data_IF_284081144418
#
_entry.id   IF_284081144418
#
_cell.length_a   1.000
_cell.length_b   1.000
_cell.length_c   1.000
_cell.angle_alpha   90.00
_cell.angle_beta   90.00
_cell.angle_gamma   90.00
#
_symmetry.space_group_name_H-M   'P 1'
#
loop_
_entity.id
_entity.type
_entity.pdbx_description
1 polymer ?
#
# COMPACT_ATOMS: atom_id res chain seq x y z
N UNK A 1 6.43 25.04 25.88
CA UNK A 1 6.19 23.52 25.66
C UNK A 1 6.87 22.89 24.60
N UNK A 2 7.89 22.44 25.71
CA UNK A 2 9.26 21.36 24.68
C UNK A 2 8.19 20.91 23.31
N UNK A 3 9.06 20.78 22.14
CA UNK A 3 8.48 20.07 21.45
C UNK A 3 8.94 18.80 21.63
N UNK A 4 7.77 17.88 21.49
CA UNK A 4 8.09 16.17 21.71
C UNK A 4 8.22 15.75 20.44
N UNK A 5 9.76 15.26 20.53
CA UNK A 5 9.93 14.63 19.31
C UNK A 5 9.10 12.95 18.99
N UNK A 6 7.97 13.05 18.59
CA UNK A 6 7.65 11.23 18.24
C UNK A 6 8.66 11.13 17.47
N UNK A 7 9.31 10.17 17.61
CA UNK A 7 9.70 9.49 16.56
C UNK A 7 9.67 7.60 16.30
N UNK A 8 8.79 7.49 15.82
CA UNK A 8 7.86 6.45 15.31
C UNK A 8 8.21 5.83 13.69
N UNK A 9 8.61 4.77 13.76
CA UNK A 9 9.39 4.50 12.80
C UNK A 9 8.15 3.13 12.21
N UNK A 10 7.79 3.58 10.62
CA UNK A 10 6.71 3.00 9.97
C UNK A 10 7.48 1.97 8.72
N UNK A 11 7.02 1.07 8.40
CA UNK A 11 6.79 0.31 7.24
C UNK A 11 5.46 -0.04 6.40
N UNK A 12 5.75 0.43 5.00
CA UNK A 12 4.35 0.18 4.32
C UNK A 12 4.38 -0.90 3.88
N UNK A 13 3.88 -2.19 3.95
CA UNK A 13 3.86 -3.17 2.40
C UNK A 13 2.30 -2.82 2.15
N UNK A 14 2.74 -2.97 0.28
CA UNK A 14 0.59 -3.11 -0.21
C UNK A 14 1.20 -4.03 -0.71
N UNK A 15 -0.03 -4.23 -0.94
CA UNK A 15 -0.39 -5.44 -1.86
C UNK A 15 -1.35 -5.04 -3.33
N UNK A 16 -0.58 -4.42 -4.22
CA UNK A 16 -0.82 -3.68 -5.84
C UNK A 16 -2.33 -4.36 -6.18
N UNK A 17 -2.09 -5.75 -6.19
CA UNK A 17 -3.09 -6.33 -6.94
C UNK A 17 -4.50 -6.23 -6.45
N UNK A 18 -4.76 -6.57 -4.63
CA UNK A 18 -5.60 -6.38 -3.98
C UNK A 18 -6.27 -4.82 -4.24
N UNK A 19 -5.46 -3.92 -4.29
CA UNK A 19 -6.52 -2.39 -3.79
C UNK A 19 -6.37 -2.25 -5.32
N UNK A 20 -5.61 -2.64 -6.80
CA UNK A 20 -5.62 -1.91 -7.56
C UNK A 20 -7.38 -2.46 -8.14
N UNK A 21 -7.23 -3.69 -7.52
CA UNK A 21 -8.93 -4.75 -7.92
C UNK A 21 -10.24 -3.80 -7.11
N UNK A 22 -9.92 -3.62 -6.07
CA UNK A 22 -10.81 -2.71 -5.03
C UNK A 22 -11.05 -1.35 -5.41
N UNK A 23 -10.01 -0.48 -6.47
CA UNK A 23 -10.58 0.74 -6.39
C UNK A 23 -10.98 0.92 -8.12
N UNK A 24 -10.85 -0.67 -8.64
CA UNK A 24 -11.76 -0.61 -9.96
C UNK A 24 -12.94 -0.56 -9.98
N UNK A 25 -13.55 -1.65 -8.59
CA UNK A 25 -14.74 -2.02 -8.71
C UNK A 25 -15.31 -0.93 -7.78
N UNK A 26 -15.01 0.57 -7.07
CA UNK A 26 -15.35 1.31 -6.72
C UNK A 26 -15.73 2.44 -7.46
N UNK A 27 -14.63 2.46 -8.61
CA UNK A 27 -14.69 3.75 -9.40
C UNK A 27 -15.64 2.79 -10.76
N UNK A 28 -15.64 1.51 -11.29
CA UNK A 28 -15.90 1.24 -12.51
C UNK A 28 -15.15 1.59 -13.09
N UNK A 29 -14.06 1.86 -13.25
CA UNK A 29 -12.83 2.43 -14.17
C UNK A 29 -11.85 1.44 -14.21
N UNK A 30 -10.89 1.01 -15.37
CA UNK A 30 -10.06 -0.20 -14.89
C UNK A 30 -8.50 1.40 -15.25
N UNK A 31 -8.84 2.11 -15.32
CA UNK A 31 -8.09 3.13 -15.42
C UNK A 31 -7.56 3.94 -14.61
N UNK A 32 -7.87 3.47 -13.27
CA UNK A 32 -8.04 4.21 -12.37
C UNK A 32 -6.74 4.07 -11.47
N UNK A 33 -6.13 4.67 -11.16
CA UNK A 33 -4.57 4.56 -10.36
C UNK A 33 -4.39 5.30 -8.82
N UNK A 34 -3.48 4.47 -8.11
CA UNK A 34 -3.46 5.03 -6.48
C UNK A 34 -2.46 6.44 -6.91
N UNK A 35 -3.02 7.87 -5.60
CA UNK A 35 -2.10 8.80 -6.06
C UNK A 35 -1.16 8.44 -4.97
N UNK A 36 0.16 7.91 -4.91
CA UNK A 36 0.95 7.65 -3.79
C UNK A 36 1.65 9.17 -3.03
N UNK A 37 1.83 9.31 -3.89
CA UNK A 37 2.47 11.23 -3.09
C UNK A 37 1.26 11.79 -2.41
N UNK A 38 0.32 11.13 -2.53
CA UNK A 38 -0.60 11.82 -1.40
C UNK A 38 -1.21 10.74 -0.38
N UNK A 39 -0.84 9.65 -0.61
CA UNK A 39 -1.17 8.52 -0.12
C UNK A 39 -0.39 8.12 0.83
N UNK A 40 0.96 8.56 0.56
CA UNK A 40 2.00 7.73 1.78
C UNK A 40 2.51 8.92 2.69
N UNK A 41 2.61 10.16 2.41
CA UNK A 41 2.34 11.03 3.47
C UNK A 41 1.35 11.09 4.06
N UNK A 42 -0.22 11.00 4.19
CA UNK A 42 -1.16 11.02 4.76
C UNK A 42 -1.01 9.81 6.03
N UNK A 43 -0.69 8.28 5.49
CA UNK A 43 -0.53 7.12 6.34
C UNK A 43 0.57 7.35 6.86
N UNK A 44 1.85 8.05 6.58
CA UNK A 44 3.00 8.18 7.61
C UNK A 44 2.60 9.64 8.47
N UNK A 45 2.01 10.23 8.50
CA UNK A 45 1.15 11.53 9.52
C UNK A 45 2.39 12.08 10.83
N UNK A 46 3.55 12.66 9.77
CA UNK A 46 4.90 12.94 10.52
C UNK A 46 5.33 11.72 10.79
N UNK A 47 5.04 10.75 11.04
CA UNK A 47 6.16 9.26 11.24
C UNK A 47 7.03 9.05 10.01
N UNK A 48 8.31 7.94 11.23
CA UNK A 48 9.82 8.21 9.75
C UNK A 48 8.99 7.09 8.88
N UNK A 49 9.33 6.98 7.90
CA UNK A 49 9.02 6.10 6.44
C UNK A 49 10.94 5.03 6.26
N UNK A 50 10.40 3.70 7.35
CA UNK A 50 11.50 3.02 7.32
C UNK A 50 11.71 2.05 6.02
N UNK A 51 10.34 1.54 5.77
CA UNK A 51 10.62 0.81 4.45
C UNK A 51 9.17 1.03 3.76
N UNK A 52 9.44 1.34 2.18
CA UNK A 52 8.18 0.53 1.70
C UNK A 52 8.01 -0.59 0.68
N UNK A 53 7.29 -1.45 0.66
CA UNK A 53 7.44 -2.82 -0.58
C UNK A 53 5.96 -2.50 -0.72
N UNK A 54 6.30 -2.83 -2.27
CA UNK A 54 4.86 -3.29 -2.95
C UNK A 54 5.14 -4.39 -4.35
N UNK A 55 3.89 -5.16 -3.64
CA UNK A 55 3.77 -6.72 -4.07
C UNK A 55 2.97 -6.42 -5.14
N UNK A 56 3.56 -6.49 -6.15
CA UNK A 56 2.68 -7.11 -7.66
C UNK A 56 2.49 -8.53 -8.46
N UNK A 57 2.07 -8.92 -9.21
CA UNK A 57 1.81 -10.38 -9.76
C UNK A 57 2.56 -9.82 -11.19
N UNK A 58 3.19 -10.72 -11.66
CA UNK A 58 3.54 -11.10 -13.13
C UNK A 58 4.92 -9.96 -13.79
N UNK A 59 5.31 -9.83 -14.86
CA UNK A 59 6.63 -10.03 -15.27
C UNK A 59 6.60 -8.31 -15.92
N UNK A 60 5.53 -7.82 -16.03
CA UNK A 60 5.31 -6.82 -16.51
C UNK A 60 4.54 -5.04 -15.77
N UNK A 61 5.94 -4.82 -14.86
CA UNK A 61 6.10 -3.62 -14.05
C UNK A 61 6.32 -2.24 -14.80
N UNK A 62 5.16 -1.64 -15.03
CA UNK A 62 6.03 -0.08 -15.64
C UNK A 62 7.69 0.20 -14.61
N UNK A 63 8.57 0.40 -15.18
CA UNK A 63 9.46 0.67 -15.10
C UNK A 63 10.05 1.66 -14.05
N UNK A 64 8.79 3.07 -15.06
CA UNK A 64 8.52 4.44 -14.70
C UNK A 64 8.14 4.67 -12.93
N UNK A 65 7.18 3.60 -13.01
CA UNK A 65 6.24 3.36 -11.63
C UNK A 65 7.50 2.70 -10.38
N UNK A 66 8.26 2.17 -11.02
CA UNK A 66 9.43 1.66 -10.32
C UNK A 66 10.59 2.56 -9.13
N UNK A 67 10.53 3.03 -10.22
CA UNK A 67 11.41 4.20 -10.64
C UNK A 67 11.50 5.29 -9.76
N UNK A 68 9.92 5.69 -9.88
CA UNK A 68 9.77 7.20 -8.91
C UNK A 68 9.26 6.39 -8.22
N UNK A 69 8.63 5.40 -7.29
CA UNK A 69 8.61 4.56 -5.78
C UNK A 69 10.15 4.82 -5.33
N UNK A 70 10.85 4.48 -6.05
CA UNK A 70 12.08 4.15 -5.19
C UNK A 70 12.96 5.66 -5.36
N UNK A 71 12.86 6.61 -6.05
CA UNK A 71 13.38 7.89 -6.21
C UNK A 71 12.45 8.66 -4.77
N UNK A 72 11.27 8.48 -4.80
CA UNK A 72 10.71 9.64 -3.75
C UNK A 72 10.45 8.67 -2.19
N UNK A 73 10.84 7.49 -2.10
CA UNK A 73 10.28 6.81 -1.33
C UNK A 73 11.18 5.44 -0.52
N UNK A 74 12.11 5.65 -1.64
CA UNK A 74 13.13 4.29 -1.16
C UNK A 74 12.35 3.56 -1.58
N UNK A 75 11.24 2.96 -2.08
CA UNK A 75 10.18 2.26 -2.18
C UNK A 75 10.93 1.07 -3.26
N UNK A 76 10.76 -0.71 -2.63
CA UNK A 76 10.81 -1.31 -3.57
C UNK A 76 9.46 -2.37 -4.32
N UNK A 77 9.59 -2.50 -5.49
CA UNK A 77 8.81 -3.36 -6.10
C UNK A 77 9.12 -4.46 -6.23
N UNK A 78 8.49 -5.97 -5.51
CA UNK A 78 8.49 -7.22 -5.69
C UNK A 78 7.69 -7.73 -6.28
N UNK A 79 8.31 -8.73 -7.65
CA UNK A 79 7.03 -9.37 -8.42
C UNK A 79 6.77 -10.70 -7.42
N UNK A 80 5.64 -10.96 -7.65
CA UNK A 80 4.94 -12.55 -7.03
C UNK A 80 4.35 -12.92 -8.39
N UNK A 81 4.18 -14.51 -8.16
CA UNK A 81 4.09 -15.20 -8.91
C UNK A 81 2.16 -15.97 -9.24
N UNK A 82 2.31 -15.74 -7.34
CA UNK A 82 0.40 -15.75 -7.65
C UNK A 82 -0.53 -15.33 -6.94
N UNK A 83 0.18 -14.78 -5.68
CA UNK A 83 -0.05 -13.60 -4.48
C UNK A 83 1.18 -13.36 -4.34
N UNK A 84 0.45 -11.74 -3.15
CA UNK A 84 1.04 -10.75 -2.28
C UNK A 84 1.16 -11.39 -0.82
N UNK A 85 0.40 -12.26 -0.29
CA UNK A 85 -0.05 -12.77 0.71
C UNK A 85 1.12 -13.55 1.41
N UNK A 86 1.94 -14.25 0.65
CA UNK A 86 3.14 -14.91 1.68
C UNK A 86 4.00 -14.16 1.21
N UNK A 87 4.79 -13.38 0.02
CA UNK A 87 5.93 -12.98 0.57
C UNK A 87 5.55 -11.55 1.19
N UNK A 88 4.51 -11.13 1.03
CA UNK A 88 4.28 -10.02 2.06
C UNK A 88 4.35 -10.05 3.62
N UNK A 89 3.63 -11.39 4.09
CA UNK A 89 3.85 -12.13 5.15
C UNK A 89 4.77 -12.39 5.96
N UNK A 90 5.86 -12.72 5.36
CA UNK A 90 6.99 -12.85 5.13
C UNK A 90 8.01 -11.85 5.11
N UNK A 91 7.91 -10.82 4.72
CA UNK A 91 8.42 -9.13 4.76
C UNK A 91 7.71 -8.68 6.04
N UNK A 92 6.69 -8.45 6.13
CA UNK A 92 5.82 -8.08 7.67
C UNK A 92 6.90 -8.77 9.04
N UNK A 93 6.58 -9.75 8.71
CA UNK A 93 7.25 -10.72 10.15
C UNK A 93 8.89 -10.59 10.13
N UNK A 94 9.66 -9.75 9.05
CA UNK A 94 11.29 -9.39 9.00
C UNK A 94 11.37 -8.14 9.36
N UNK A 95 10.29 -7.55 9.21
CA UNK A 95 10.25 -6.24 10.12
C UNK A 95 10.13 -5.73 11.06
N UNK A 96 9.07 -6.93 12.03
CA UNK A 96 8.75 -6.50 12.63
C UNK A 96 9.62 -6.18 13.90
N UNK A 97 11.09 -6.23 13.73
CA UNK A 97 11.60 -6.42 14.73
C UNK A 97 12.58 -5.08 14.55
N UNK A 98 11.98 -4.21 13.41
CA UNK A 98 12.83 -3.09 13.36
C UNK A 98 11.96 -2.31 13.27
N UNK A 99 10.65 -2.26 13.27
CA UNK A 99 10.18 -0.98 13.14
C UNK A 99 8.87 -0.83 14.17
N UNK A 100 8.30 0.21 14.57
CA UNK A 100 7.42 0.16 15.54
C UNK A 100 5.92 0.48 15.21
N UNK A 101 5.59 0.18 13.97
CA UNK A 101 4.13 0.47 13.07
C UNK A 101 4.81 -0.45 11.75
N UNK A 102 3.70 -1.07 11.33
CA UNK A 102 3.73 -1.75 9.88
C UNK A 102 2.13 -1.65 9.51
N UNK A 103 2.27 -0.99 8.59
CA UNK A 103 0.96 -0.49 7.35
C UNK A 103 1.02 -1.34 6.05
N UNK A 104 -0.42 -2.43 6.60
CA UNK A 104 -0.46 -3.27 5.50
C UNK A 104 -1.40 -2.61 4.59
N UNK A 105 -1.13 -2.40 3.38
CA UNK A 105 -2.49 -1.74 1.88
C UNK A 105 -3.00 -2.91 1.35
N UNK A 106 -3.97 -3.33 2.19
CA UNK A 106 -4.54 -4.64 1.46
C UNK A 106 -5.97 -4.81 2.39
N UNK A 107 -7.29 -5.00 1.99
CA UNK A 107 -8.61 -5.48 2.11
C UNK A 107 -8.91 -6.82 3.23
N UNK A 108 -7.76 -8.28 2.70
CA UNK A 108 -7.54 -9.46 2.59
C UNK A 108 -7.75 -9.98 3.66
N UNK A 109 -8.92 -10.63 3.91
CA UNK A 109 -9.26 -11.66 5.34
C UNK A 109 -8.07 -12.54 6.02
N UNK A 110 -7.49 -12.90 4.88
CA UNK A 110 -6.34 -13.69 4.71
C UNK A 110 -5.32 -13.29 5.70
N UNK A 111 -5.29 -12.35 6.31
CA UNK A 111 -4.35 -11.18 7.08
C UNK A 111 -4.64 -11.10 8.33
N UNK A 112 -5.62 -11.32 8.76
CA UNK A 112 -6.41 -11.36 10.20
C UNK A 112 -4.99 -12.19 11.08
N UNK A 113 -4.86 -13.24 10.86
CA UNK A 113 -3.91 -14.39 11.37
C UNK A 113 -2.49 -13.35 11.57
N UNK A 114 -2.33 -12.61 10.20
CA UNK A 114 -0.82 -11.77 10.40
C UNK A 114 -0.74 -10.65 11.24
N UNK A 115 -1.96 -10.29 11.18
CA UNK A 115 -2.26 -8.77 11.94
C UNK A 115 -2.18 -9.28 13.95
N UNK A 116 -2.64 -10.23 14.31
CA UNK A 116 -2.83 -11.17 15.36
C UNK A 116 -1.22 -11.51 15.95
N UNK A 117 -0.63 -11.60 14.99
CA UNK A 117 0.81 -11.91 15.36
C UNK A 117 1.72 -10.90 15.48
N UNK A 118 1.92 -10.37 14.66
CA UNK A 118 2.77 -9.37 14.41
C UNK A 118 2.25 -7.87 15.63
N UNK A 119 1.04 -8.06 16.06
CA UNK A 119 0.35 -7.52 17.37
C UNK A 119 1.39 -8.15 19.00
N UNK A 120 1.30 -9.47 18.43
CA UNK A 120 2.00 -10.47 19.47
C UNK A 120 3.55 -10.06 19.51
N UNK A 121 4.35 -9.64 18.26
CA UNK A 121 5.68 -9.37 18.49
C UNK A 121 5.67 -7.71 18.96
N UNK A 122 4.63 -7.26 19.91
CA UNK A 122 4.53 -6.05 19.94
C UNK A 122 4.91 -4.67 18.63
N UNK A 123 4.71 -5.08 17.82
CA UNK A 123 4.46 -4.05 16.93
C UNK A 123 2.90 -3.61 16.33
N UNK A 124 2.75 -1.96 15.84
CA UNK A 124 1.48 -1.65 15.57
C UNK A 124 1.08 -2.02 14.57
N UNK A 125 -0.27 -2.38 14.28
CA UNK A 125 -0.59 -2.81 12.85
C UNK A 125 -2.03 -1.86 12.47
N UNK A 126 -1.16 -1.49 11.22
CA UNK A 126 -2.77 -0.47 10.49
C UNK A 126 -2.98 -1.08 9.79
N UNK A 127 -4.48 -1.15 8.89
CA UNK A 127 -5.08 -1.07 7.40
C UNK A 127 -5.40 -0.08 7.06
N UNK A 128 -4.85 -0.09 5.56
CA UNK A 128 -5.11 0.95 4.70
C UNK A 128 -5.82 0.31 3.16
N UNK A 129 -7.02 0.30 3.23
CA UNK A 129 -7.93 -0.53 2.39
C UNK A 129 -9.13 0.84 2.02
N UNK A 130 -9.58 -0.27 0.32
CA UNK A 130 -11.45 0.17 0.60
C UNK A 130 -11.94 -0.27 1.12
N UNK A 131 -12.67 0.60 2.44
CA UNK A 131 -13.56 0.37 3.17
C UNK A 131 -14.60 -0.79 2.78
N UNK A 132 -15.33 -0.41 1.16
CA UNK A 132 -16.82 -1.54 0.97
C UNK A 132 -15.76 -2.73 0.70
N UNK A 133 -14.46 -2.84 -0.12
CA UNK A 133 -14.06 -4.59 -0.02
C UNK A 133 -13.25 -4.63 0.98
N UNK A 134 -13.37 -4.26 2.00
CA UNK A 134 -12.22 -4.82 3.25
C UNK A 134 -13.13 -5.64 4.28
N UNK A 135 -12.80 -6.51 4.44
CA UNK A 135 -13.57 -7.47 5.61
C UNK A 135 -13.17 -6.69 6.85
N UNK A 136 -14.59 -7.09 7.58
CA UNK A 136 -14.85 -6.24 8.50
C UNK A 136 -14.04 -6.80 9.68
N UNK A 137 -13.64 -8.30 9.69
CA UNK A 137 -12.66 -8.85 10.95
C UNK A 137 -11.59 -8.52 10.88
N UNK A 138 -10.74 -8.34 9.32
CA UNK A 138 -9.96 -7.28 9.52
C UNK A 138 -9.39 -5.88 10.44
N UNK A 139 -10.48 -5.26 10.09
CA UNK A 139 -10.75 -3.94 10.12
C UNK A 139 -10.87 -3.99 12.04
N UNK A 140 -11.56 -4.97 12.63
CA UNK A 140 -11.89 -5.07 14.13
C UNK A 140 -10.59 -5.35 15.05
N UNK A 141 -9.56 -6.29 14.01
CA UNK A 141 -8.43 -6.68 14.56
C UNK A 141 -7.21 -5.71 14.56
N UNK A 142 -7.64 -4.79 13.68
CA UNK A 142 -6.57 -3.95 13.33
C UNK A 142 -6.15 -2.94 14.15
N UNK A 143 -5.21 -2.00 14.78
CA UNK A 143 -4.94 -0.86 15.74
C UNK A 143 -5.91 0.54 14.86
N UNK A 144 -5.44 0.25 13.68
CA UNK A 144 -6.03 1.50 13.23
C UNK A 144 -6.71 1.54 11.57
N UNK A 145 -7.63 1.85 11.01
CA UNK A 145 -8.30 1.93 9.75
C UNK A 145 -7.75 2.92 8.97
N UNK A 146 -7.69 3.01 7.87
CA UNK A 146 -6.92 4.09 7.03
C UNK A 146 -8.18 3.97 5.93
N UNK A 147 -9.03 4.46 5.45
CA UNK A 147 -9.88 4.49 4.53
C UNK A 147 -9.11 5.35 3.35
N UNK A 148 -8.99 4.74 2.05
CA UNK A 148 -8.65 4.66 0.96
C UNK A 148 -10.04 5.42 0.38
N UNK A 149 -9.75 6.51 -0.24
CA UNK A 149 -11.51 7.13 -0.88
C UNK A 149 -10.90 7.44 -2.24
N UNK A 150 -12.03 8.23 -2.79
CA UNK A 150 -11.74 8.75 -4.14
C UNK A 150 -10.95 9.91 -4.41
N UNK A 151 -10.17 10.35 -3.47
CA UNK A 151 -9.32 11.96 -2.50
C UNK A 151 -8.03 11.28 -3.20
N UNK A 152 -8.03 9.55 -3.55
CA UNK A 152 -6.39 8.74 -3.19
C UNK A 152 -6.10 8.37 -4.25
N UNK A 153 -7.32 8.72 -5.23
CA UNK A 153 -6.71 7.79 -6.66
C UNK A 153 -7.30 8.86 -7.66
N UNK A 154 -6.76 8.91 -8.88
CA UNK A 154 -7.02 9.27 -10.24
C UNK A 154 -7.39 8.40 -10.97
N UNK A 155 -8.21 9.01 -12.25
CA UNK A 155 -8.07 8.44 -13.59
C UNK A 155 -6.94 8.64 -14.84
N UNK A 156 -6.08 7.70 -14.53
CA UNK A 156 -5.07 8.02 -15.64
C UNK A 156 -5.69 8.10 -17.13
N UNK A 157 -5.77 9.04 -17.53
CA UNK A 157 -6.19 9.56 -19.32
C UNK A 157 -4.96 9.22 -20.02
N UNK A 158 -4.59 8.14 -20.48
CA UNK A 158 -3.55 7.82 -21.78
C UNK A 158 -3.35 9.33 -22.64
N UNK A 159 -2.45 9.97 -22.92
CA UNK A 159 -2.75 10.86 -23.93
C UNK A 159 -3.06 10.31 -25.38
N UNK A 160 -3.76 11.18 -25.78
CA UNK A 160 -4.16 10.73 -27.01
C UNK A 160 -3.00 10.57 -27.97
N UNK A 161 -3.28 9.62 -28.95
CA UNK A 161 -1.52 9.48 -29.95
C UNK A 161 -2.20 10.60 -30.72
N UNK A 162 -1.58 11.54 -31.10
CA UNK A 162 -1.65 11.97 -32.38
C UNK A 162 -1.45 11.33 -33.29
N UNK A 163 -2.25 11.14 -34.49
CA UNK A 163 -2.22 10.29 -35.63
C UNK A 163 -1.47 11.73 -36.35
N UNK A 164 0.27 10.94 -36.89
CA UNK A 164 0.57 11.67 -38.10
C UNK A 164 -0.25 12.14 -38.74
N UNK A 165 -0.86 13.54 -39.03
CA UNK A 165 -1.50 14.24 -40.53
C UNK A 165 -0.41 13.11 -41.63
N UNK A 166 -1.56 12.38 -42.45
CA UNK A 166 -1.10 12.13 -43.41
C UNK A 166 -1.08 13.48 -44.94
N UNK A 167 0.38 14.29 -44.96
CA UNK A 167 0.30 14.93 -46.12
C UNK A 167 0.79 14.36 -47.14
#
# INVERSE_FOLDING_TARGET
MGNILINQSVAILCDGNNIERSIHELSKSKNTMINFDKLIPKLLNDRGLNRLLYFREGKSISSKFAERLHENYYGSVLPCHKSADIPLSIKATQLASKVDTIIIMSGDADFVDLVTHLKGEGVRVEIAAVRKTTAKILIDEADYFHEITKEDWFIYKAPKKTQPKRT
#
